data_IF_544593420547
#
_entry.id   IF_544593420547
#
_cell.length_a   1.000
_cell.length_b   1.000
_cell.length_c   1.000
_cell.angle_alpha   90.00
_cell.angle_beta   90.00
_cell.angle_gamma   90.00
#
_symmetry.space_group_name_H-M   'P 1'
#
loop_
_entity.id
_entity.type
_entity.pdbx_description
1 polymer ?
#
# COMPACT_ATOMS: atom_id res chain seq x y z
N UNK A 1 46.24 -33.02 1.91
CA UNK A 1 45.54 -31.96 1.26
C UNK A 1 45.38 -32.10 -0.29
N UNK A 2 46.36 -33.02 -0.80
CA UNK A 2 46.10 -33.53 -2.35
C UNK A 2 45.29 -34.36 -3.07
N UNK A 3 44.25 -34.87 -2.14
CA UNK A 3 43.18 -35.73 -2.70
C UNK A 3 42.29 -34.36 -3.11
N UNK A 4 42.34 -32.95 -3.36
CA UNK A 4 41.04 -32.55 -3.61
C UNK A 4 41.03 -32.16 -4.57
N UNK A 5 41.93 -32.21 -5.37
CA UNK A 5 42.71 -31.74 -6.41
C UNK A 5 42.32 -32.99 -7.70
N UNK A 6 42.46 -34.17 -7.47
CA UNK A 6 42.42 -34.85 -8.23
C UNK A 6 41.14 -35.09 -9.06
N UNK A 7 39.89 -34.84 -8.45
CA UNK A 7 38.54 -34.75 -8.69
C UNK A 7 38.25 -33.54 -9.84
N UNK A 8 39.19 -33.45 -10.75
CA UNK A 8 39.15 -32.06 -12.04
C UNK A 8 37.32 -31.88 -12.11
N UNK A 9 36.53 -33.02 -12.63
CA UNK A 9 35.46 -32.70 -12.79
C UNK A 9 34.35 -32.58 -11.93
N UNK A 10 34.50 -32.69 -10.57
CA UNK A 10 34.15 -32.45 -9.14
C UNK A 10 34.24 -30.85 -9.18
N UNK A 11 34.89 -30.02 -9.30
CA UNK A 11 35.19 -28.49 -9.66
C UNK A 11 34.09 -27.98 -10.29
N UNK A 12 33.68 -28.02 -11.51
CA UNK A 12 32.98 -27.65 -12.42
C UNK A 12 31.60 -27.43 -12.17
N UNK A 13 30.92 -28.66 -11.47
CA UNK A 13 29.57 -28.18 -10.59
C UNK A 13 29.49 -27.20 -9.63
N UNK A 14 30.82 -26.83 -8.66
CA UNK A 14 30.73 -26.27 -7.75
C UNK A 14 31.08 -25.04 -8.45
N UNK A 15 32.00 -24.99 -9.14
CA UNK A 15 32.03 -23.35 -9.42
C UNK A 15 30.43 -22.92 -10.55
N UNK A 16 29.94 -23.61 -11.20
CA UNK A 16 28.57 -23.55 -11.42
C UNK A 16 27.25 -22.64 -10.87
N UNK A 17 27.94 -23.87 -9.58
CA UNK A 17 26.29 -23.54 -8.53
C UNK A 17 26.98 -22.24 -8.28
N UNK A 18 27.80 -21.81 -7.66
CA UNK A 18 28.76 -20.25 -6.91
C UNK A 18 28.76 -19.27 -8.54
N UNK A 19 28.61 -19.38 -9.92
CA UNK A 19 28.28 -18.26 -10.32
C UNK A 19 26.79 -18.14 -10.38
N UNK A 20 25.52 -19.03 -10.38
CA UNK A 20 24.54 -19.56 -10.45
C UNK A 20 24.09 -18.48 -9.01
N UNK A 21 24.79 -19.19 -7.66
CA UNK A 21 24.12 -18.04 -6.94
C UNK A 21 24.20 -16.61 -7.09
N UNK A 22 25.55 -16.64 -7.44
CA UNK A 22 26.20 -14.50 -7.84
C UNK A 22 25.52 -13.91 -8.92
N UNK A 23 24.92 -14.89 -9.89
CA UNK A 23 24.08 -14.53 -11.04
C UNK A 23 22.19 -13.67 -10.18
N UNK A 24 21.79 -14.84 -9.34
CA UNK A 24 21.14 -14.48 -8.65
C UNK A 24 20.87 -13.50 -7.31
N UNK A 25 22.10 -12.61 -6.64
CA UNK A 25 22.42 -11.91 -5.82
C UNK A 25 22.14 -10.56 -6.51
N UNK A 26 23.28 -10.95 -7.79
CA UNK A 26 22.72 -9.54 -9.05
C UNK A 26 21.23 -9.26 -9.19
N UNK A 27 20.72 -10.30 -9.53
CA UNK A 27 19.20 -10.09 -10.21
C UNK A 27 18.13 -9.86 -8.75
N UNK A 28 18.99 -9.82 -7.73
CA UNK A 28 17.63 -10.08 -6.53
C UNK A 28 18.34 -8.19 -5.89
N UNK A 29 19.54 -8.15 -5.70
CA UNK A 29 20.09 -6.54 -5.26
C UNK A 29 19.26 -5.02 -5.88
N UNK A 30 18.93 -5.29 -6.75
CA UNK A 30 17.89 -4.70 -7.08
C UNK A 30 16.60 -4.11 -6.71
N UNK A 31 16.12 -5.54 -6.00
CA UNK A 31 14.95 -5.75 -5.67
C UNK A 31 15.00 -5.38 -3.82
N UNK A 32 16.45 -5.16 -3.42
CA UNK A 32 16.40 -4.99 -2.29
C UNK A 32 16.96 -3.23 -1.99
N UNK A 33 16.94 -2.81 -3.19
CA UNK A 33 17.90 -1.45 -3.19
C UNK A 33 17.12 -0.42 -2.56
N UNK A 34 15.59 -0.90 -1.97
CA UNK A 34 14.65 0.23 -1.21
C UNK A 34 13.86 0.56 -2.68
N UNK A 35 12.65 1.64 -2.51
CA UNK A 35 12.32 1.88 -4.03
C UNK A 35 12.35 3.36 -3.27
N UNK A 36 13.50 3.79 -3.97
CA UNK A 36 14.14 5.04 -4.89
C UNK A 36 13.75 5.23 -6.35
N UNK A 37 12.69 4.24 -6.70
CA UNK A 37 12.55 4.05 -8.10
C UNK A 37 11.63 5.54 -8.33
N UNK A 38 12.03 6.06 -9.49
CA UNK A 38 11.17 7.46 -9.74
C UNK A 38 10.40 6.60 -10.32
N UNK A 39 8.82 7.09 -9.45
CA UNK A 39 7.64 6.15 -9.01
C UNK A 39 6.84 7.19 -10.42
N UNK A 40 7.69 7.83 -11.45
CA UNK A 40 6.79 8.86 -12.24
C UNK A 40 5.82 8.34 -12.74
N UNK A 41 4.79 7.79 -13.38
CA UNK A 41 3.74 7.18 -13.59
C UNK A 41 2.86 6.62 -13.12
N UNK A 42 2.47 6.82 -11.46
CA UNK A 42 1.43 5.63 -11.16
C UNK A 42 0.05 6.19 -11.11
N UNK A 43 -0.99 5.67 -11.74
CA UNK A 43 -1.86 6.00 -12.07
C UNK A 43 -2.71 5.91 -11.14
N UNK A 44 -3.27 7.30 -10.28
CA UNK A 44 -4.24 7.42 -9.77
C UNK A 44 -5.44 8.33 -9.70
N UNK A 45 -6.24 7.72 -9.14
CA UNK A 45 -7.69 8.77 -9.50
C UNK A 45 -8.03 9.94 -8.40
N UNK A 46 -8.71 10.72 -9.00
CA UNK A 46 -9.24 11.67 -8.02
C UNK A 46 -10.75 11.54 -8.14
N UNK A 47 -11.37 11.67 -7.31
CA UNK A 47 -13.15 11.59 -7.46
C UNK A 47 -13.71 12.71 -6.60
N UNK A 48 -14.21 13.97 -7.17
CA UNK A 48 -15.14 14.80 -6.09
C UNK A 48 -16.45 14.51 -6.18
N UNK A 49 -17.39 13.37 -5.66
CA UNK A 49 -18.75 13.96 -5.63
C UNK A 49 -19.54 15.11 -4.55
N UNK A 50 -18.31 15.58 -4.13
CA UNK A 50 -18.87 16.69 -3.22
C UNK A 50 -19.08 18.31 -4.18
N UNK A 51 -19.80 18.70 -3.98
CA UNK A 51 -20.12 19.89 -4.80
C UNK A 51 -20.12 21.38 -4.03
N UNK A 52 -18.92 20.86 -2.49
CA UNK A 52 -18.83 21.80 -1.85
C UNK A 52 -17.53 22.16 -2.03
N UNK A 53 -17.57 24.06 -1.47
CA UNK A 53 -15.93 24.57 -1.30
C UNK A 53 -15.32 23.82 -1.12
N UNK A 54 -15.16 22.88 -0.02
CA UNK A 54 -14.06 22.19 0.77
C UNK A 54 -13.42 21.30 0.07
N UNK A 55 -15.08 20.32 -0.63
CA UNK A 55 -14.06 19.37 -1.63
C UNK A 55 -13.63 20.11 -3.17
N UNK A 56 -13.81 20.96 -3.55
CA UNK A 56 -13.31 21.72 -4.26
C UNK A 56 -11.63 22.30 -4.09
N UNK A 57 -11.59 22.57 -2.60
CA UNK A 57 -10.65 23.12 -1.95
C UNK A 57 -9.41 21.77 -1.87
N UNK A 58 -10.18 20.97 -1.61
CA UNK A 58 -8.88 19.90 -1.74
C UNK A 58 -8.60 18.92 -3.01
N UNK A 59 -9.91 19.23 -4.25
CA UNK A 59 -8.75 18.44 -5.03
C UNK A 59 -7.81 19.87 -5.60
N UNK A 60 -7.89 20.82 -6.27
CA UNK A 60 -6.88 22.31 -5.88
C UNK A 60 -5.74 21.89 -5.24
N UNK A 61 -5.58 21.58 -3.68
CA UNK A 61 -4.64 21.33 -3.10
C UNK A 61 -3.89 20.28 -3.17
N UNK A 62 -4.74 19.04 -3.69
CA UNK A 62 -3.59 18.03 -4.33
C UNK A 62 -3.11 18.05 -5.30
N UNK A 63 -4.01 19.32 -6.40
CA UNK A 63 -3.35 19.55 -8.19
C UNK A 63 -1.92 20.30 -7.65
N UNK A 64 -2.10 20.87 -6.72
CA UNK A 64 -1.36 21.72 -6.59
C UNK A 64 0.06 21.45 -5.82
N UNK A 65 -0.16 21.13 -5.01
CA UNK A 65 1.13 20.13 -4.19
C UNK A 65 1.77 18.94 -4.97
N UNK A 66 0.97 18.38 -5.80
CA UNK A 66 1.56 17.02 -6.35
C UNK A 66 1.89 17.46 -7.80
N UNK A 67 1.21 18.46 -8.26
CA UNK A 67 1.47 18.94 -10.10
C UNK A 67 3.36 19.07 -9.86
N UNK A 68 4.04 17.96 -10.46
CA UNK A 68 5.41 18.15 -10.78
C UNK A 68 5.85 16.83 -9.97
N UNK A 69 5.09 15.86 -8.95
CA UNK A 69 5.71 15.34 -8.05
C UNK A 69 5.09 13.60 -9.04
N UNK A 70 6.10 12.71 -8.57
CA UNK A 70 5.83 11.43 -9.20
C UNK A 70 4.97 10.44 -9.50
N UNK A 71 3.50 11.11 -9.35
CA UNK A 71 2.06 10.68 -9.89
C UNK A 71 1.17 11.06 -10.65
N UNK A 72 0.69 10.47 -11.68
CA UNK A 72 -0.42 10.86 -12.56
C UNK A 72 -1.35 10.47 -11.82
N UNK A 73 -1.98 11.80 -11.60
CA UNK A 73 -3.60 12.28 -11.08
C UNK A 73 -4.38 12.43 -12.03
N UNK A 74 -5.26 11.31 -11.95
CA UNK A 74 -6.32 11.71 -13.35
C UNK A 74 -7.90 11.97 -12.28
N UNK A 75 -8.47 13.24 -12.71
CA UNK A 75 -9.78 13.90 -12.13
C UNK A 75 -10.51 13.25 -13.09
N UNK A 76 -11.57 12.18 -12.72
CA UNK A 76 -13.12 11.51 -13.11
C UNK A 76 -13.94 12.25 -12.23
N UNK A 77 -14.95 12.49 -13.17
CA UNK A 77 -16.64 13.28 -12.58
C UNK A 77 -17.27 12.63 -11.93
N UNK A 78 -16.91 10.75 -12.00
CA UNK A 78 -17.74 9.69 -11.23
C UNK A 78 -17.23 8.52 -10.46
N UNK A 79 -17.79 8.35 -9.42
CA UNK A 79 -16.87 6.92 -8.66
C UNK A 79 -17.18 5.64 -9.49
N UNK A 80 -18.10 5.56 -10.61
CA UNK A 80 -19.02 4.57 -11.66
C UNK A 80 -17.49 4.70 -12.59
N UNK A 81 -16.66 5.52 -13.25
CA UNK A 81 -15.28 5.30 -14.01
C UNK A 81 -14.54 5.01 -13.11
N UNK A 82 -14.16 6.04 -11.84
CA UNK A 82 -13.09 5.35 -11.01
C UNK A 82 -13.01 3.62 -10.80
N UNK A 83 -14.48 3.52 -10.31
CA UNK A 83 -14.30 1.74 -10.09
C UNK A 83 -14.07 1.10 -11.13
N UNK A 84 -14.51 1.19 -12.73
CA UNK A 84 -14.32 0.59 -13.85
C UNK A 84 -12.89 0.92 -14.45
N UNK A 85 -12.51 1.86 -13.94
CA UNK A 85 -11.26 2.23 -14.57
C UNK A 85 -9.77 1.46 -13.82
N UNK A 86 -9.99 1.38 -12.43
CA UNK A 86 -9.26 0.60 -11.23
C UNK A 86 -10.03 -1.33 -11.71
N UNK A 87 -11.06 -1.37 -11.86
CA UNK A 87 -10.95 -2.87 -12.14
C UNK A 87 -10.49 -3.12 -13.73
N UNK A 88 -10.46 -2.46 -14.64
CA UNK A 88 -10.03 -2.81 -15.46
C UNK A 88 -8.18 -2.70 -15.93
N UNK A 89 -7.82 -2.45 -14.56
CA UNK A 89 -5.99 -2.76 -14.66
C UNK A 89 -5.31 -0.61 -15.31
N UNK A 90 -6.53 -0.07 -15.30
CA UNK A 90 -5.77 1.92 -15.53
C UNK A 90 -5.48 2.72 -14.68
N UNK A 91 -5.58 2.11 -13.43
CA UNK A 91 -5.47 3.01 -12.45
C UNK A 91 -5.00 2.28 -11.15
N UNK A 92 -3.94 2.00 -9.87
CA UNK A 92 -3.88 1.65 -9.24
C UNK A 92 -4.88 1.62 -8.14
N UNK A 93 -5.43 3.00 -7.91
CA UNK A 93 -6.07 3.34 -7.02
C UNK A 93 -7.00 4.52 -6.97
N UNK A 94 -8.01 4.89 -6.13
CA UNK A 94 -8.60 6.38 -6.39
C UNK A 94 -8.99 6.70 -4.86
N UNK A 95 -8.99 8.22 -4.94
CA UNK A 95 -9.13 9.04 -3.62
C UNK A 95 -10.82 9.21 -3.86
N UNK A 96 -11.75 8.85 -3.41
CA UNK A 96 -13.26 9.09 -3.42
C UNK A 96 -13.33 10.55 -2.37
N UNK A 97 -13.89 11.81 -2.68
CA UNK A 97 -14.61 12.48 -1.59
C UNK A 97 -16.24 12.43 -1.92
N UNK A 98 -16.87 11.86 -1.03
CA UNK A 98 -18.27 11.57 -0.99
C UNK A 98 -19.16 13.01 -1.11
N UNK A 99 -20.54 12.64 -1.48
CA UNK A 99 -21.23 14.06 -1.87
C UNK A 99 -21.68 14.49 -0.81
N UNK A 100 -21.58 14.12 0.91
CA UNK A 100 -21.90 14.37 2.13
C UNK A 100 -20.78 14.52 2.68
N UNK A 101 -19.63 15.31 2.29
CA UNK A 101 -18.32 15.12 3.00
C UNK A 101 -18.02 16.90 2.96
N UNK A 102 -18.49 17.56 2.42
CA UNK A 102 -18.24 18.99 3.17
C UNK A 102 -20.01 19.28 4.40
N UNK A 103 -20.70 18.57 4.43
CA UNK A 103 -22.07 18.87 4.93
C UNK A 103 -21.50 17.78 6.09
N UNK A 104 -21.03 16.69 6.76
CA UNK A 104 -20.19 16.29 7.72
C UNK A 104 -19.07 16.61 8.01
N UNK A 105 -18.18 17.54 7.59
CA UNK A 105 -17.48 18.24 8.25
C UNK A 105 -18.00 19.43 8.56
N UNK A 106 -19.16 20.13 8.15
CA UNK A 106 -19.77 21.02 8.77
C UNK A 106 -20.18 20.57 9.78
N UNK A 107 -21.04 19.46 10.03
CA UNK A 107 -21.48 18.72 11.60
C UNK A 107 -20.19 18.58 11.93
N UNK A 108 -18.86 18.57 12.04
CA UNK A 108 -17.79 18.13 12.80
C UNK A 108 -17.12 19.43 13.60
N UNK A 109 -17.32 20.20 12.22
CA UNK A 109 -17.50 21.76 13.05
C UNK A 109 -18.64 22.02 13.97
N UNK A 110 -19.33 22.01 13.65
CA UNK A 110 -20.43 22.34 14.34
C UNK A 110 -20.46 21.92 15.76
N UNK A 111 -20.10 20.33 16.21
CA UNK A 111 -20.33 19.89 17.09
C UNK A 111 -18.82 20.49 17.88
N UNK A 112 -17.32 20.43 17.44
CA UNK A 112 -16.98 21.01 18.31
C UNK A 112 -17.01 22.48 18.34
N UNK A 113 -17.60 23.38 17.99
CA UNK A 113 -18.08 25.13 18.47
C UNK A 113 -18.91 24.77 19.73
N UNK A 114 -19.80 23.61 19.62
CA UNK A 114 -21.08 23.86 20.12
C UNK A 114 -20.91 22.82 21.44
N UNK A 115 -20.42 21.93 21.24
CA UNK A 115 -19.61 20.84 22.79
C UNK A 115 -20.58 19.82 22.62
N UNK A 116 -21.31 19.70 21.70
CA UNK A 116 -21.90 18.50 21.48
C UNK A 116 -21.10 17.41 21.50
N UNK A 117 -21.32 15.70 22.02
CA UNK A 117 -20.29 14.83 22.13
C UNK A 117 -20.62 13.50 21.17
N UNK A 118 -21.36 13.55 20.23
CA UNK A 118 -22.45 12.90 19.05
C UNK A 118 -21.92 13.10 17.90
N UNK A 119 -20.47 14.03 17.43
CA UNK A 119 -20.01 13.92 15.95
C UNK A 119 -19.12 12.43 15.59
N UNK A 120 -19.61 12.34 13.99
CA UNK A 120 -18.51 11.58 13.60
C UNK A 120 -17.41 12.61 12.84
N UNK A 121 -16.37 11.35 12.44
CA UNK A 121 -15.38 12.15 11.16
C UNK A 121 -16.14 11.99 10.03
N UNK A 122 -15.94 13.05 9.21
CA UNK A 122 -16.14 12.63 7.50
C UNK A 122 -15.34 11.99 6.66
N UNK A 123 -16.25 11.12 6.25
CA UNK A 123 -15.45 9.76 5.63
C UNK A 123 -14.96 10.38 4.07
N UNK A 124 -13.81 9.99 4.27
CA UNK A 124 -13.11 9.73 2.39
C UNK A 124 -12.73 8.32 2.03
N UNK A 125 -13.29 8.03 1.19
CA UNK A 125 -13.23 6.31 0.19
C UNK A 125 -12.17 6.45 -0.02
N UNK A 126 -11.10 5.31 0.19
CA UNK A 126 -9.80 4.70 -0.94
C UNK A 126 -10.35 3.73 -1.56
N UNK A 127 -10.14 3.70 -3.47
CA UNK A 127 -10.34 2.51 -3.97
C UNK A 127 -9.22 1.62 -4.27
N UNK A 128 -9.09 0.51 -3.81
CA UNK A 128 -7.81 0.18 -4.64
C UNK A 128 -8.34 -1.42 -5.55
N UNK A 129 -7.28 -1.39 -6.36
CA UNK A 129 -7.23 -3.10 -7.03
C UNK A 129 -5.80 -3.92 -6.19
N UNK A 130 -6.25 -4.47 -5.04
CA UNK A 130 -5.39 -5.61 -4.85
C UNK A 130 -4.64 -6.58 -5.54
N UNK A 131 -5.37 -6.85 -7.21
CA UNK A 131 -5.28 -7.73 -8.08
C UNK A 131 -4.07 -7.09 -9.03
N UNK A 132 -3.96 -5.81 -8.91
CA UNK A 132 -2.62 -5.38 -9.82
C UNK A 132 -1.40 -5.93 -9.26
N UNK A 133 -1.55 -6.03 -8.31
CA UNK A 133 0.13 -6.69 -7.29
C UNK A 133 0.68 -6.08 -6.16
N UNK A 134 1.29 -6.43 -5.08
CA UNK A 134 1.58 -6.41 -4.10
C UNK A 134 2.07 -4.50 -3.75
N UNK A 135 2.91 -4.81 -4.86
CA UNK A 135 4.20 -3.64 -4.83
C UNK A 135 3.13 -2.12 -5.10
N UNK A 136 2.68 -2.10 -6.25
CA UNK A 136 1.42 -1.31 -7.01
C UNK A 136 0.22 -0.67 -6.27
N UNK A 137 -0.35 -2.04 -5.23
CA UNK A 137 -1.34 -2.02 -4.18
C UNK A 137 -0.67 -1.04 -2.77
N UNK A 138 0.36 -1.47 -2.28
CA UNK A 138 0.81 -0.78 -1.58
C UNK A 138 1.41 0.65 -2.44
N UNK A 139 2.21 0.76 -3.12
CA UNK A 139 2.12 2.64 -3.98
C UNK A 139 0.93 3.27 -2.77
N UNK A 140 -0.10 2.54 -4.04
CA UNK A 140 -1.17 3.33 -4.35
C UNK A 140 -1.59 3.67 -2.97
N UNK A 141 -2.00 2.38 -1.75
CA UNK A 141 -2.48 2.73 -0.57
C UNK A 141 -1.44 3.42 0.19
N UNK A 142 -0.49 3.66 -0.11
CA UNK A 142 0.45 4.28 1.11
C UNK A 142 0.11 5.76 0.61
N UNK A 143 0.03 6.08 -0.42
CA UNK A 143 -0.05 7.45 -1.42
C UNK A 143 -1.27 7.79 -1.16
N UNK A 144 -2.36 7.68 -1.40
CA UNK A 144 -3.91 7.68 -1.03
C UNK A 144 -4.22 7.71 0.40
N UNK A 145 -3.55 7.18 1.30
CA UNK A 145 -3.58 7.24 2.66
C UNK A 145 -2.86 8.78 3.40
N UNK A 146 -1.51 8.89 2.49
CA UNK A 146 -0.69 10.30 2.94
C UNK A 146 -1.37 11.31 2.76
N UNK A 147 -2.23 11.62 2.12
CA UNK A 147 -2.85 12.33 0.83
C UNK A 147 -3.96 12.57 2.32
N UNK A 148 -4.64 11.68 2.11
CA UNK A 148 -5.97 11.58 2.93
C UNK A 148 -5.84 12.00 4.68
N UNK A 149 -4.38 11.56 4.93
CA UNK A 149 -4.02 12.04 6.56
C UNK A 149 -3.78 13.29 6.31
N UNK A 150 -2.86 13.84 5.47
CA UNK A 150 -2.33 15.42 5.70
C UNK A 150 -3.60 16.28 5.41
N UNK A 151 -4.76 15.91 4.58
CA UNK A 151 -5.46 16.62 4.54
C UNK A 151 -6.44 16.76 5.60
N UNK A 152 -6.71 15.95 6.07
CA UNK A 152 -6.88 15.73 7.90
C UNK A 152 -6.36 16.85 8.63
N UNK A 153 -5.29 16.31 8.47
CA UNK A 153 -4.56 16.88 9.73
C UNK A 153 -4.38 18.48 9.51
N UNK A 154 -4.63 19.33 7.95
CA UNK A 154 -4.90 20.37 7.68
C UNK A 154 -5.90 21.20 8.02
N UNK A 155 -7.43 20.09 8.02
CA UNK A 155 -8.34 20.56 8.44
C UNK A 155 -7.94 21.03 10.34
N UNK A 156 -7.94 19.84 10.95
CA UNK A 156 -7.40 19.87 12.08
C UNK A 156 -6.98 20.88 12.70
N UNK A 157 -5.88 21.45 11.93
CA UNK A 157 -5.06 23.00 12.49
C UNK A 157 -6.28 24.14 12.56
N UNK A 158 -6.76 23.86 10.99
CA UNK A 158 -7.41 25.10 10.97
C UNK A 158 -8.85 25.05 12.34
N UNK A 159 -9.43 23.79 12.61
CA UNK A 159 -10.24 23.97 13.51
C UNK A 159 -9.61 24.57 14.88
N UNK A 160 -8.23 24.02 15.22
CA UNK A 160 -7.79 23.84 16.28
C UNK A 160 -7.62 25.87 16.27
N UNK A 161 -6.85 26.06 15.01
CA UNK A 161 -6.42 28.03 15.35
C UNK A 161 -7.99 28.70 15.32
N UNK A 162 -9.30 28.22 15.21
CA UNK A 162 -10.35 28.60 14.95
C UNK A 162 -10.27 28.67 16.58
N UNK A 163 -10.72 27.96 17.66
CA UNK A 163 -11.11 26.95 18.90
C UNK A 163 -9.76 28.42 19.32
N UNK A 164 -8.80 28.12 19.05
CA UNK A 164 -7.76 28.83 20.06
C UNK A 164 -8.06 30.91 20.01
N UNK A 165 -8.78 31.31 18.66
CA UNK A 165 -9.41 32.43 18.46
C UNK A 165 -10.13 33.08 19.20
N UNK A 166 -11.19 32.18 19.08
CA UNK A 166 -12.75 32.28 19.96
C UNK A 166 -12.34 31.99 21.41
N UNK A 167 -11.31 31.45 21.78
CA UNK A 167 -10.91 31.27 23.28
C UNK A 167 -12.25 30.49 24.07
N UNK A 168 -12.33 29.09 22.83
CA UNK A 168 -12.91 28.38 23.45
C UNK A 168 -12.09 27.21 23.93
N UNK A 169 -13.21 26.31 25.32
CA UNK A 169 -12.43 25.10 25.37
C UNK A 169 -13.32 23.81 24.83
N UNK A 170 -12.24 22.62 24.62
CA UNK A 170 -12.97 21.73 23.75
C UNK A 170 -12.90 20.37 24.99
N UNK A 171 -14.47 19.50 24.94
CA UNK A 171 -14.36 18.79 25.67
C UNK A 171 -13.61 17.94 25.45
N UNK A 172 -13.46 17.25 26.19
CA UNK A 172 -12.35 16.20 26.23
C UNK A 172 -12.30 14.96 25.35
N UNK A 173 -13.82 14.88 25.28
CA UNK A 173 -14.16 13.59 24.61
C UNK A 173 -14.55 13.73 23.35
N UNK A 174 -14.20 15.19 22.69
CA UNK A 174 -14.15 15.67 21.17
C UNK A 174 -12.84 15.32 21.31
N UNK A 175 -11.97 15.41 21.63
CA UNK A 175 -10.25 15.75 21.21
C UNK A 175 -9.64 14.93 20.27
N UNK A 176 -10.37 13.49 20.27
CA UNK A 176 -9.91 12.37 18.99
C UNK A 176 -10.89 13.27 18.26
N UNK A 177 -12.05 13.49 17.71
CA UNK A 177 -12.42 14.38 16.98
C UNK A 177 -11.52 15.43 16.34
N UNK A 178 -10.85 16.27 17.02
CA UNK A 178 -10.42 17.17 16.59
C UNK A 178 -9.53 16.94 16.47
N UNK A 179 -8.69 16.17 16.51
CA UNK A 179 -7.13 15.44 15.81
C UNK A 179 -7.57 14.60 14.37
N UNK A 180 -8.40 13.68 14.47
CA UNK A 180 -8.49 13.08 13.19
C UNK A 180 -10.16 13.63 13.10
N UNK A 181 -10.43 14.74 12.57
CA UNK A 181 -11.57 15.13 11.68
C UNK A 181 -11.88 14.53 10.67
N UNK A 182 -11.13 13.54 9.82
CA UNK A 182 -11.34 12.79 9.00
C UNK A 182 -11.42 11.33 8.98
N UNK A 183 -12.22 10.35 8.48
CA UNK A 183 -12.15 8.88 8.74
C UNK A 183 -11.85 8.31 6.80
N UNK A 184 -10.58 7.30 7.15
CA UNK A 184 -10.41 7.03 6.12
C UNK A 184 -10.96 5.42 5.55
N UNK A 185 -11.76 5.14 4.98
CA UNK A 185 -12.54 3.82 4.75
C UNK A 185 -11.93 3.19 3.01
N UNK A 186 -11.14 2.22 2.97
CA UNK A 186 -10.67 1.69 2.18
C UNK A 186 -11.31 0.51 1.73
N UNK A 187 -11.43 0.51 0.48
CA UNK A 187 -12.19 -0.38 -0.14
C UNK A 187 -11.25 -1.39 -1.25
N UNK A 188 -11.74 -2.40 -1.53
CA UNK A 188 -11.00 -3.43 -2.55
C UNK A 188 -11.81 -3.56 -3.55
N UNK A 189 -11.73 -3.08 -5.24
CA UNK A 189 -13.04 -2.82 -5.96
C UNK A 189 -13.06 -4.67 -7.15
N UNK A 190 -12.33 -5.68 -6.46
CA UNK A 190 -12.73 -6.10 -7.44
C UNK A 190 -13.57 -7.42 -5.92
N UNK A 191 -13.89 -6.71 -4.54
CA UNK A 191 -14.78 -7.23 -3.58
C UNK A 191 -13.78 -8.83 -3.33
N UNK A 192 -12.14 -8.28 -3.45
CA UNK A 192 -11.65 -10.15 -2.40
C UNK A 192 -12.14 -9.65 -0.92
N UNK A 193 -12.10 -11.17 -0.37
CA UNK A 193 -11.97 -11.18 1.31
C UNK A 193 -11.26 -10.52 1.38
N UNK A 194 -10.96 -10.13 2.93
CA UNK A 194 -10.27 -9.54 3.73
C UNK A 194 -9.06 -9.98 3.88
N UNK A 195 -9.56 -12.01 4.18
CA UNK A 195 -8.52 -12.88 4.64
C UNK A 195 -7.61 -13.38 3.45
N UNK A 196 -7.65 -12.48 2.29
CA UNK A 196 -6.81 -13.21 1.37
C UNK A 196 -4.56 -13.31 1.41
N UNK A 197 -4.41 -12.36 2.17
CA UNK A 197 -2.89 -12.48 2.85
C UNK A 197 -2.45 -11.59 1.77
N UNK A 198 -3.32 -10.68 0.77
CA UNK A 198 -2.64 -10.29 -0.41
C UNK A 198 -1.50 -11.46 -1.41
N UNK A 199 -1.79 -12.82 -1.48
CA UNK A 199 -1.08 -13.47 -2.49
C UNK A 199 -0.12 -14.17 -1.69
N UNK A 200 0.05 -14.14 -0.71
CA UNK A 200 1.96 -14.16 0.85
C UNK A 200 1.07 -15.80 1.13
N UNK A 201 0.13 -16.58 1.20
CA UNK A 201 0.04 -18.04 1.80
C UNK A 201 0.35 -18.85 0.17
N UNK A 202 0.18 -18.49 -0.95
CA UNK A 202 0.49 -19.61 -1.61
C UNK A 202 2.13 -19.05 -2.03
N UNK A 203 2.60 -18.09 -1.87
CA UNK A 203 4.10 -17.59 -1.73
C UNK A 203 4.65 -18.67 -0.80
N UNK A 204 4.26 -18.38 0.47
CA UNK A 204 4.88 -19.27 1.41
C UNK A 204 4.75 -20.55 1.42
N UNK A 205 4.02 -21.33 0.54
CA UNK A 205 3.62 -22.95 0.57
C UNK A 205 4.16 -23.22 -0.27
N UNK A 206 4.50 -22.49 -1.70
CA UNK A 206 5.39 -22.70 -2.65
C UNK A 206 6.59 -22.99 -2.26
N UNK A 207 7.30 -21.81 -1.43
CA UNK A 207 8.98 -21.66 -0.68
C UNK A 207 9.22 -23.10 0.12
N UNK A 208 7.79 -23.04 0.99
CA UNK A 208 7.76 -24.32 2.10
C UNK A 208 8.04 -26.14 0.92
N UNK A 209 7.21 -25.76 0.47
CA UNK A 209 7.32 -26.89 -0.48
C UNK A 209 8.91 -27.08 -1.49
N UNK A 210 9.35 -26.28 -1.97
CA UNK A 210 10.76 -26.38 -2.79
C UNK A 210 11.24 -26.63 -1.93
N UNK A 211 12.09 -25.88 -0.60
CA UNK A 211 12.81 -25.99 0.70
C UNK A 211 12.74 -27.78 0.81
N UNK A 212 11.16 -28.83 1.75
CA UNK A 212 10.78 -29.89 1.31
C UNK A 212 11.13 -30.54 0.36
N UNK A 213 10.91 -30.23 -0.77
CA UNK A 213 10.96 -30.94 -1.84
C UNK A 213 13.25 -31.46 -1.86
N UNK A 214 13.77 -30.28 -2.21
CA UNK A 214 15.20 -30.00 -2.62
C UNK A 214 15.83 -30.74 -1.13
N UNK A 215 15.26 -30.78 0.25
CA UNK A 215 16.08 -31.49 1.22
C UNK A 215 15.75 -32.46 1.46
N UNK A 216 14.57 -33.15 0.90
CA UNK A 216 13.63 -34.65 1.21
C UNK A 216 14.99 -35.19 -0.57
N UNK A 217 14.63 -34.61 -1.39
CA UNK A 217 15.96 -35.75 -2.43
C UNK A 217 16.80 -35.36 -2.08
N UNK A 218 17.82 -34.87 -1.24
CA UNK A 218 19.48 -35.08 -0.99
C UNK A 218 19.44 -35.72 0.19
N UNK A 219 18.40 -35.56 0.68
CA UNK A 219 18.54 -36.99 2.19
C UNK A 219 18.10 -38.18 1.61
N UNK A 220 17.28 -38.37 0.51
CA UNK A 220 16.59 -39.74 -0.45
C UNK A 220 18.09 -39.99 -1.00
N UNK A 221 18.99 -39.28 -1.77
CA UNK A 221 19.98 -39.36 -2.71
C UNK A 221 21.08 -39.74 -1.78
N UNK A 222 21.27 -38.83 -0.36
CA UNK A 222 22.33 -39.82 0.73
C UNK A 222 22.53 -41.26 1.21
N UNK A 223 21.03 -41.22 1.19
CA UNK A 223 20.40 -42.63 2.00
C UNK A 223 20.88 -43.65 1.02
N UNK A 224 20.48 -43.41 -0.55
CA UNK A 224 21.14 -44.53 -1.56
C UNK A 224 22.43 -44.46 -1.86
N UNK A 225 22.80 -43.41 -1.97
CA UNK A 225 24.67 -43.72 -2.16
C UNK A 225 25.28 -44.43 -1.05
N UNK A 226 24.73 -44.18 0.22
CA UNK A 226 24.98 -45.13 1.71
C UNK A 226 24.92 -46.42 1.56
N UNK A 227 23.84 -46.76 1.04
CA UNK A 227 23.07 -47.91 0.35
C UNK A 227 23.84 -49.07 0.02
N UNK A 228 24.24 -47.97 -1.55
CA UNK A 228 25.01 -48.53 -2.75
C UNK A 228 26.72 -49.03 -2.06
N UNK A 229 27.36 -48.24 -0.86
CA UNK A 229 28.69 -48.74 -0.25
C UNK A 229 29.31 -47.57 -0.89
N UNK A 230 28.95 -46.54 -1.62
CA UNK A 230 29.36 -45.08 -2.46
C UNK A 230 30.28 -44.24 -1.51
N UNK A 231 29.11 -44.16 0.12
CA UNK A 231 29.67 -43.27 1.00
C UNK A 231 29.83 -44.18 2.37
N UNK A 232 31.37 -44.40 2.83
CA UNK A 232 31.18 -44.94 4.27
C UNK A 232 30.33 -43.76 5.02
#
# INVERSE_FOLDING_TARGET
MNQLFKLSSSWFPIWLISLLMLVMVFVYLPIFKGAKQNMSDVPLIIVNEDKGKIGDAILLNLIEKQNGNSFKWKVDENREDAFNDIRNNKAYGALIIPSDYSKNLGEVHDTLLSGLTNGQPADLEVLLNEGIGQTATMIASNTLQTVALSTSKEISSQFKEELLQKGMSLAPENASLLDNPVKIVSTNVLGLPVNLNKGMTPFVMALISSITGMLGANMIHGYLLRSNGTLT
#
